data_IF_755219154524
#
_entry.id   IF_755219154524
#
_cell.length_a   1.000
_cell.length_b   1.000
_cell.length_c   1.000
_cell.angle_alpha   90.00
_cell.angle_beta   90.00
_cell.angle_gamma   90.00
#
_symmetry.space_group_name_H-M   'P 1'
#
loop_
_entity.id
_entity.type
_entity.pdbx_description
1 polymer ?
#
# COMPACT_ATOMS: atom_id res chain seq x y z
N UNK A 1 -1.59 -18.10 -6.39
CA UNK A 1 -1.61 -16.51 -5.30
C UNK A 1 -0.45 -16.41 -5.10
N UNK A 2 0.20 -15.12 -5.27
CA UNK A 2 1.08 -14.14 -4.75
C UNK A 2 1.14 -13.22 -3.62
N UNK A 3 2.07 -12.95 -2.45
CA UNK A 3 1.76 -11.75 -1.86
C UNK A 3 3.02 -10.57 -2.38
N UNK A 4 3.07 -9.67 -2.00
CA UNK A 4 4.22 -8.72 -2.29
C UNK A 4 4.40 -7.86 -0.92
N UNK A 5 5.39 -7.50 -0.63
CA UNK A 5 5.53 -7.04 0.48
C UNK A 5 6.45 -6.01 0.09
N UNK A 6 5.80 -4.99 1.09
CA UNK A 6 7.00 -3.00 0.54
C UNK A 6 7.21 -2.84 1.70
N UNK A 7 8.00 -2.33 2.06
CA UNK A 7 8.90 -1.39 3.35
C UNK A 7 9.37 0.23 3.16
N UNK A 8 9.19 1.06 3.74
CA UNK A 8 8.90 2.52 3.65
C UNK A 8 9.72 3.20 4.91
N UNK A 9 10.46 3.95 5.04
CA UNK A 9 11.08 4.40 5.80
C UNK A 9 10.24 5.73 5.74
N UNK A 10 9.66 6.02 7.43
CA UNK A 10 8.13 6.89 7.94
C UNK A 10 8.66 7.29 9.44
N UNK A 11 7.97 8.33 9.73
CA UNK A 11 7.93 9.38 10.84
C UNK A 11 7.40 8.33 11.53
N UNK A 12 8.20 7.68 12.91
CA UNK A 12 6.91 7.35 13.95
C UNK A 12 6.44 7.57 14.34
N UNK A 13 4.81 6.85 14.41
CA UNK A 13 3.56 7.03 15.00
C UNK A 13 2.56 7.88 14.43
N UNK A 14 3.35 8.64 12.82
CA UNK A 14 2.60 9.26 11.93
C UNK A 14 1.47 8.23 11.16
N UNK A 15 0.24 8.29 10.59
CA UNK A 15 -0.35 7.62 10.63
C UNK A 15 -0.70 8.18 8.92
N UNK A 16 -0.49 6.89 8.25
CA UNK A 16 -0.79 6.73 6.73
C UNK A 16 -1.84 5.76 6.17
N UNK A 17 -2.28 6.28 4.83
CA UNK A 17 -2.58 5.26 3.95
C UNK A 17 -1.79 4.95 2.71
N UNK A 18 -2.62 3.47 2.01
CA UNK A 18 -1.81 3.13 0.92
C UNK A 18 -2.34 3.29 -0.14
N UNK A 19 -1.92 3.99 -1.14
CA UNK A 19 -2.32 3.57 -2.72
C UNK A 19 -1.34 2.79 -3.37
N UNK A 20 -2.38 2.58 -4.42
CA UNK A 20 -1.95 1.29 -5.56
C UNK A 20 -1.97 1.94 -6.83
N UNK A 21 -1.14 1.49 -7.29
CA UNK A 21 -1.47 1.62 -9.25
C UNK A 21 -0.67 0.59 -10.07
N UNK A 22 -1.51 0.79 -11.11
CA UNK A 22 -0.69 -0.19 -12.03
C UNK A 22 -0.58 0.79 -13.25
N UNK A 23 0.01 2.19 -13.32
CA UNK A 23 0.44 3.00 -14.43
C UNK A 23 0.92 3.88 -13.90
N UNK A 24 1.18 4.30 -12.53
CA UNK A 24 1.77 5.48 -11.75
C UNK A 24 1.02 6.61 -12.01
N UNK A 25 -0.07 6.66 -12.79
CA UNK A 25 -0.92 7.79 -12.90
C UNK A 25 -2.43 7.58 -12.08
N UNK A 26 -2.82 7.01 -12.42
CA UNK A 26 -4.37 6.19 -11.63
C UNK A 26 -4.10 5.42 -10.41
N UNK A 27 -4.63 6.18 -9.39
CA UNK A 27 -4.09 5.65 -7.72
C UNK A 27 -5.72 5.03 -7.14
N UNK A 28 -5.21 4.42 -6.56
CA UNK A 28 -6.55 3.41 -5.77
C UNK A 28 -6.12 3.69 -4.00
N UNK A 29 -6.81 4.37 -3.72
CA UNK A 29 -6.78 4.86 -2.04
C UNK A 29 -7.17 3.32 -1.77
N UNK A 30 -6.59 2.69 -0.81
CA UNK A 30 -6.60 1.47 0.42
C UNK A 30 -7.12 2.10 1.36
N UNK A 31 -8.70 1.94 2.33
CA UNK A 31 -9.30 2.73 3.20
C UNK A 31 -8.81 2.52 4.57
N UNK A 32 -7.69 1.21 4.76
CA UNK A 32 -6.68 0.82 5.55
C UNK A 32 -6.11 2.10 6.10
N UNK A 33 -6.06 2.35 7.35
CA UNK A 33 -4.96 3.56 7.73
C UNK A 33 -4.10 2.72 8.63
N UNK A 34 -2.74 3.04 8.68
CA UNK A 34 -1.31 2.43 8.87
C UNK A 34 -0.54 3.08 9.40
N UNK A 35 0.25 2.84 10.83
CA UNK A 35 1.32 3.51 11.31
C UNK A 35 2.14 2.90 11.91
N UNK A 36 3.46 2.80 12.04
CA UNK A 36 4.46 2.03 12.78
C UNK A 36 5.15 2.80 14.42
N UNK A 37 5.30 2.18 15.07
CA UNK A 37 6.05 3.14 16.19
C UNK A 37 7.89 2.89 16.13
N UNK A 38 8.12 2.22 14.73
CA UNK A 38 9.58 2.33 14.44
C UNK A 38 9.86 3.47 13.20
N UNK A 39 10.74 3.97 12.92
CA UNK A 39 11.50 4.42 11.75
C UNK A 39 11.14 3.84 10.23
N UNK A 40 10.73 2.59 10.42
CA UNK A 40 9.93 1.43 9.22
C UNK A 40 8.66 1.18 9.43
N UNK A 41 8.09 0.98 8.65
CA UNK A 41 6.51 0.59 7.94
C UNK A 41 6.82 -0.41 6.88
N UNK A 42 6.19 -1.61 7.47
CA UNK A 42 6.24 -2.89 6.42
C UNK A 42 4.86 -2.84 6.57
N UNK A 43 4.31 -3.46 4.87
CA UNK A 43 2.68 -3.64 4.40
C UNK A 43 2.85 -5.11 3.44
N UNK A 44 1.76 -5.55 3.28
CA UNK A 44 1.59 -7.04 2.39
C UNK A 44 0.46 -7.15 2.08
N UNK A 45 0.52 -6.41 0.34
CA UNK A 45 -0.26 -6.99 -0.50
C UNK A 45 -0.69 -8.48 -0.83
N UNK A 46 -2.01 -8.95 -0.67
CA UNK A 46 -2.38 -10.48 -0.44
C UNK A 46 -3.50 -10.66 -1.29
N UNK A 47 -4.03 -9.58 -2.19
CA UNK A 47 -5.42 -9.71 -2.49
C UNK A 47 -6.52 -9.19 -2.14
N UNK A 48 -8.15 -9.47 -2.40
CA UNK A 48 -9.25 -9.03 -1.49
C UNK A 48 -9.09 -9.52 -0.17
N UNK A 49 -9.65 -8.73 0.87
CA UNK A 49 -10.49 -7.49 0.71
C UNK A 49 -9.68 -6.14 0.43
N UNK A 50 -8.41 -6.40 0.57
CA UNK A 50 -7.61 -4.95 0.33
C UNK A 50 -7.38 -4.26 -0.73
N UNK A 51 -7.15 -5.37 -1.86
CA UNK A 51 -7.18 -4.76 -3.01
C UNK A 51 -8.60 -5.78 -3.93
N UNK A 52 -8.41 -5.36 -5.40
CA UNK A 52 -9.52 -6.26 -6.18
C UNK A 52 -9.03 -7.33 -6.60
N UNK A 53 -7.63 -7.71 -6.60
CA UNK A 53 -7.01 -8.98 -7.23
C UNK A 53 -5.65 -9.28 -6.49
N UNK A 54 -4.89 -10.54 -6.33
CA UNK A 54 -3.61 -10.71 -6.03
C UNK A 54 -2.62 -9.89 -7.03
N UNK A 55 -1.27 -9.54 -6.67
CA UNK A 55 -0.43 -9.33 -7.23
C UNK A 55 0.12 -10.42 -8.39
N UNK A 56 0.21 -9.83 -9.45
CA UNK A 56 0.40 -10.26 -11.00
C UNK A 56 -0.29 -10.85 -11.42
N UNK A 57 -1.94 -10.85 -11.24
CA UNK A 57 -2.82 -11.47 -11.66
C UNK A 57 -3.45 -10.56 -12.55
N UNK A 58 -4.23 -9.75 -12.44
CA UNK A 58 -4.74 -8.27 -13.30
C UNK A 58 -3.77 -7.63 -14.25
N UNK A 59 -2.58 -7.09 -12.89
CA UNK A 59 -1.80 -6.45 -13.79
C UNK A 59 -0.45 -6.40 -13.71
N UNK A 60 0.43 -6.58 -14.95
CA UNK A 60 1.70 -7.17 -14.58
C UNK A 60 3.29 -6.19 -13.56
N UNK A 61 2.23 -5.26 -13.54
CA UNK A 61 2.62 -4.04 -12.86
C UNK A 61 2.19 -3.58 -11.62
N UNK A 62 2.28 -3.40 -10.38
CA UNK A 62 1.85 -2.49 -9.53
C UNK A 62 2.66 -1.94 -8.75
N UNK A 63 2.36 -0.65 -8.15
CA UNK A 63 3.11 0.14 -7.66
C UNK A 63 2.28 0.49 -6.12
N UNK A 64 3.13 1.05 -5.37
CA UNK A 64 2.57 1.38 -3.75
C UNK A 64 3.27 2.89 -3.25
N UNK A 65 2.35 3.67 -2.87
CA UNK A 65 3.05 4.61 -2.08
C UNK A 65 2.36 4.85 -0.62
N UNK A 66 2.63 5.29 -0.04
CA UNK A 66 1.95 6.37 1.38
C UNK A 66 1.63 7.75 0.83
N UNK A 67 0.75 8.25 1.74
CA UNK A 67 -0.11 9.10 1.58
C UNK A 67 -0.21 9.25 2.88
N UNK A 68 -0.06 10.47 3.63
CA UNK A 68 -1.11 10.86 5.07
C UNK A 68 -2.17 11.70 4.46
N UNK A 69 -3.55 10.93 5.09
CA UNK A 69 -4.71 11.31 4.97
C UNK A 69 -5.03 12.60 5.44
N UNK A 70 -5.94 13.17 4.48
CA UNK A 70 -6.05 14.55 4.79
C UNK A 70 -7.50 14.37 6.16
N UNK A 71 -7.51 15.24 7.11
CA UNK A 71 -8.37 15.84 8.06
C UNK A 71 -9.54 15.71 7.62
#
# INVERSE_FOLDING_TARGET
TGSFSVEWQVIPDQVYQVEFSSNLLDWTLIPEVISSPNSTLQWVDAGPPRTDSAPGIEHANRYYRLVVPEE
#
